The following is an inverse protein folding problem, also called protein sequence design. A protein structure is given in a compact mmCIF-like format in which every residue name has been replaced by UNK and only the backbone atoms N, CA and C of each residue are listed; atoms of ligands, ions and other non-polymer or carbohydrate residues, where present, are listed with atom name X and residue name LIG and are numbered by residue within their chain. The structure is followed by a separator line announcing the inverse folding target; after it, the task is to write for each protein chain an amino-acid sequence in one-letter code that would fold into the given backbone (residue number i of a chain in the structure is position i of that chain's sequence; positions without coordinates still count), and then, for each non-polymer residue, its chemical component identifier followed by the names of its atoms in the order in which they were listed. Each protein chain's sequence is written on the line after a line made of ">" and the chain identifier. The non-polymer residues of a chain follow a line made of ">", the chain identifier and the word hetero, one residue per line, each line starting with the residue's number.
data_IF_689454466501
#
_entry.id   IF_689454466501
#
_cell.length_a   1.000
_cell.length_b   1.000
_cell.length_c   1.000
_cell.angle_alpha   90.00
_cell.angle_beta   90.00
_cell.angle_gamma   90.00
#
_symmetry.space_group_name_H-M   'P 1'
#
loop_
_entity.id
_entity.type
_entity.pdbx_description
1 polymer ?
#
# COMPACT_ATOMS: atom_id res chain seq x y z
N UNK A 1 -63.68 26.70 -48.06
CA UNK A 1 -61.87 26.43 -47.58
C UNK A 1 -61.41 27.31 -46.83
N UNK A 2 -61.61 26.80 -45.48
CA UNK A 2 -60.55 27.48 -44.42
C UNK A 2 -60.64 26.80 -43.51
N UNK A 3 -59.80 26.28 -42.74
CA UNK A 3 -59.85 25.16 -41.50
C UNK A 3 -58.53 25.81 -40.63
N UNK A 4 -59.28 26.22 -39.61
CA UNK A 4 -58.16 26.77 -38.36
C UNK A 4 -58.34 25.60 -37.33
N UNK A 5 -57.74 24.50 -37.38
CA UNK A 5 -57.39 24.01 -36.06
C UNK A 5 -56.86 24.42 -35.03
N UNK A 6 -57.32 24.64 -33.81
CA UNK A 6 -56.77 25.12 -32.82
C UNK A 6 -56.14 23.65 -32.21
N UNK A 7 -55.07 23.74 -31.88
CA UNK A 7 -53.76 23.40 -31.13
C UNK A 7 -54.11 23.68 -29.92
N UNK A 8 -54.57 22.88 -28.80
CA UNK A 8 -54.20 22.93 -27.28
C UNK A 8 -52.87 22.26 -27.17
N UNK A 9 -52.36 23.30 -26.56
CA UNK A 9 -50.79 22.73 -26.47
C UNK A 9 -51.18 21.73 -24.48
N UNK A 10 -51.45 20.70 -23.85
CA UNK A 10 -51.51 20.03 -22.68
C UNK A 10 -49.62 20.29 -22.32
N UNK A 11 -49.50 21.38 -21.54
CA UNK A 11 -48.60 21.22 -20.57
C UNK A 11 -48.78 20.57 -19.27
N UNK A 12 -48.10 18.98 -18.71
CA UNK A 12 -48.23 18.58 -17.87
C UNK A 12 -47.49 18.01 -16.80
N UNK A 13 -46.53 18.55 -16.16
CA UNK A 13 -45.46 18.14 -15.31
C UNK A 13 -44.98 17.09 -15.22
N UNK A 14 -43.36 17.56 -15.51
CA UNK A 14 -42.27 16.77 -15.40
C UNK A 14 -42.26 16.30 -13.67
N UNK A 15 -43.25 15.56 -13.28
CA UNK A 15 -42.93 14.58 -11.78
C UNK A 15 -41.12 14.49 -11.27
N UNK A 16 -40.97 15.18 -10.67
CA UNK A 16 -39.10 14.73 -10.33
C UNK A 16 -39.15 13.88 -9.38
N UNK A 17 -39.24 12.66 -9.57
CA UNK A 17 -38.84 12.02 -8.59
C UNK A 17 -37.55 12.09 -8.12
N UNK A 18 -37.78 12.72 -6.87
CA UNK A 18 -36.72 12.64 -5.29
C UNK A 18 -36.54 11.64 -4.92
N UNK A 19 -35.51 10.50 -6.06
CA UNK A 19 -35.35 9.57 -5.29
C UNK A 19 -34.64 10.17 -4.22
N UNK A 20 -35.03 10.06 -2.93
CA UNK A 20 -34.51 10.37 -1.90
C UNK A 20 -33.47 8.86 -1.73
N UNK A 21 -32.64 8.84 -1.64
CA UNK A 21 -31.63 7.58 -1.87
C UNK A 21 -31.06 8.45 -0.49
N UNK A 22 -31.85 8.02 0.82
CA UNK A 22 -31.33 7.81 1.97
C UNK A 22 -30.19 7.04 1.84
N UNK A 23 -29.02 7.54 1.66
CA UNK A 23 -27.47 6.75 2.23
C UNK A 23 -28.10 6.26 3.29
N UNK A 24 -28.63 5.16 3.43
CA UNK A 24 -28.49 4.43 4.80
C UNK A 24 -27.15 4.51 5.08
N UNK A 25 -26.68 5.42 5.99
CA UNK A 25 -25.43 5.45 6.41
C UNK A 25 -25.71 4.83 7.30
N UNK A 26 -25.76 3.54 7.19
CA UNK A 26 -25.21 2.58 8.59
C UNK A 26 -24.32 3.49 9.88
N UNK A 27 -24.67 3.89 10.52
CA UNK A 27 -23.78 4.31 11.43
C UNK A 27 -23.40 3.10 12.01
N UNK A 28 -22.25 2.38 11.11
CA UNK A 28 -21.63 1.68 12.26
C UNK A 28 -20.90 2.60 13.18
N UNK A 29 -20.95 2.67 14.33
CA UNK A 29 -20.60 2.89 15.53
C UNK A 29 -18.79 3.02 15.19
N UNK A 30 -18.11 3.68 14.79
CA UNK A 30 -16.28 3.63 14.29
C UNK A 30 -16.40 4.12 15.94
N UNK A 31 -15.14 2.75 15.98
CA UNK A 31 -14.88 2.78 17.62
C UNK A 31 -13.92 3.89 18.07
N UNK A 32 -14.10 4.64 18.66
CA UNK A 32 -13.27 5.90 19.03
C UNK A 32 -12.33 5.98 19.68
N UNK A 33 -11.95 4.28 20.27
CA UNK A 33 -11.12 4.34 21.30
C UNK A 33 -10.21 2.68 20.67
N UNK A 34 -8.98 2.57 20.71
CA UNK A 34 -8.19 1.35 19.97
C UNK A 34 -8.77 0.20 20.82
N UNK A 35 -8.88 -0.81 20.02
CA UNK A 35 -9.16 -1.91 20.26
C UNK A 35 -7.99 -2.55 21.59
N UNK A 36 -8.11 -3.44 22.73
CA UNK A 36 -7.56 -3.89 23.20
C UNK A 36 -6.61 -4.39 22.50
N UNK A 37 -5.32 -4.07 22.96
CA UNK A 37 -3.96 -4.94 22.41
C UNK A 37 -3.82 -4.26 21.24
N UNK A 38 -3.83 -2.78 21.03
CA UNK A 38 -3.39 -2.09 19.73
C UNK A 38 -1.75 -1.94 20.35
N UNK A 39 -1.04 -2.56 19.67
CA UNK A 39 0.07 -2.42 19.72
C UNK A 39 1.25 -0.98 19.73
N UNK A 40 0.68 -0.42 20.27
CA UNK A 40 1.32 0.97 20.40
C UNK A 40 2.78 1.49 19.82
N UNK A 41 3.71 0.39 20.60
CA UNK A 41 5.12 0.57 20.02
C UNK A 41 5.49 0.20 18.73
N UNK A 42 4.46 -0.68 17.80
CA UNK A 42 4.74 -0.85 16.46
C UNK A 42 4.17 -0.16 15.41
N UNK A 43 2.79 -0.21 15.99
CA UNK A 43 2.08 0.25 14.92
C UNK A 43 1.62 2.03 14.96
N UNK A 44 1.04 2.56 13.60
CA UNK A 44 0.73 3.93 13.81
C UNK A 44 0.23 4.57 15.00
N UNK A 45 -0.39 5.22 15.11
CA UNK A 45 -0.93 5.87 16.57
C UNK A 45 -2.29 5.37 15.77
N UNK A 46 -3.13 4.94 16.90
CA UNK A 46 -4.13 4.18 16.34
C UNK A 46 -5.38 5.65 15.61
N UNK A 47 -5.63 6.99 16.05
CA UNK A 47 -5.92 7.72 15.39
C UNK A 47 -5.98 8.36 14.26
N UNK A 48 -4.37 8.08 13.93
CA UNK A 48 -4.13 8.34 12.48
C UNK A 48 -4.16 6.95 12.05
N UNK A 49 -4.04 6.23 11.88
CA UNK A 49 -4.75 4.82 11.29
C UNK A 49 -6.49 5.54 10.73
N UNK A 50 -7.41 5.77 11.99
CA UNK A 50 -8.80 5.44 12.01
C UNK A 50 -9.17 6.91 11.44
N UNK A 51 -8.38 7.67 11.35
CA UNK A 51 -8.70 9.33 10.56
C UNK A 51 -8.26 9.00 8.57
N UNK A 52 -7.39 8.01 8.25
CA UNK A 52 -7.38 7.78 7.33
C UNK A 52 -8.15 6.31 6.99
N UNK A 53 -8.27 5.33 7.73
CA UNK A 53 -9.76 4.51 7.57
C UNK A 53 -10.85 5.04 7.16
N UNK A 54 -11.25 6.27 7.18
CA UNK A 54 -12.40 6.72 7.56
C UNK A 54 -12.62 7.69 6.38
N UNK A 55 -11.29 8.27 5.81
CA UNK A 55 -10.92 9.35 4.70
C UNK A 55 -11.17 8.40 3.44
N UNK A 56 -10.62 7.21 3.77
CA UNK A 56 -10.86 6.02 1.90
C UNK A 56 -11.83 4.94 2.10
N UNK A 57 -13.06 5.99 2.95
CA UNK A 57 -13.95 4.54 2.65
C UNK A 57 -13.97 3.07 3.27
N UNK A 58 -13.01 3.01 4.03
CA UNK A 58 -12.75 1.59 4.37
C UNK A 58 -13.71 0.44 4.91
N UNK A 59 -14.62 1.20 5.74
CA UNK A 59 -15.89 0.35 6.36
C UNK A 59 -16.41 -0.20 5.01
N UNK A 60 -16.87 0.38 4.26
CA UNK A 60 -17.49 0.02 2.80
C UNK A 60 -17.23 -1.11 1.78
N UNK A 61 -15.67 -1.21 2.05
CA UNK A 61 -14.32 -1.99 1.25
C UNK A 61 -14.22 -2.94 2.07
N UNK A 62 -14.45 -3.90 3.43
CA UNK A 62 -14.59 -5.38 3.66
C UNK A 62 -15.17 -6.36 2.66
N UNK A 63 -13.54 -7.28 2.66
CA UNK A 63 -13.77 -8.41 1.72
C UNK A 63 -13.16 -7.80 -0.11
N UNK A 64 -12.86 -6.93 0.33
CA UNK A 64 -12.15 -6.42 -1.22
C UNK A 64 -10.81 -6.56 -0.94
N UNK A 65 -10.08 -6.86 -2.35
CA UNK A 65 -8.45 -6.64 -2.13
C UNK A 65 -8.17 -4.92 -1.75
N UNK A 66 -9.13 -3.99 -1.98
CA UNK A 66 -8.70 -2.88 -1.74
C UNK A 66 -8.67 -2.67 -0.41
N UNK A 67 -9.51 -3.41 0.35
CA UNK A 67 -9.71 -3.40 1.74
C UNK A 67 -8.10 -3.92 2.62
N UNK A 68 -8.13 -5.06 1.69
CA UNK A 68 -6.49 -6.03 2.32
C UNK A 68 -5.49 -5.05 2.09
N UNK A 69 -5.08 -4.15 0.79
CA UNK A 69 -4.10 -3.74 0.91
C UNK A 69 -4.15 -2.37 1.18
N UNK A 70 -5.32 -1.58 1.53
CA UNK A 70 -4.97 -0.03 2.33
C UNK A 70 -6.04 -0.11 3.29
N UNK A 71 -6.72 -0.37 4.09
CA UNK A 71 -7.22 -0.46 5.29
C UNK A 71 -6.66 -0.75 6.45
N UNK A 72 -5.39 -1.14 6.44
CA UNK A 72 -4.50 -2.00 8.22
C UNK A 72 -3.58 -1.02 8.04
N UNK A 73 -3.54 -0.76 9.55
CA UNK A 73 -2.87 -0.24 10.07
C UNK A 73 -1.07 0.02 9.60
N UNK A 74 -0.88 1.05 9.65
CA UNK A 74 1.30 0.95 9.47
C UNK A 74 1.96 1.07 10.56
N UNK A 75 3.15 0.80 10.21
CA UNK A 75 4.17 0.70 11.54
C UNK A 75 4.56 2.08 12.16
N UNK A 76 4.73 2.25 12.92
CA UNK A 76 4.98 3.14 13.70
C UNK A 76 6.23 4.05 12.66
N UNK A 77 7.26 2.96 12.47
CA UNK A 77 8.54 3.83 11.89
C UNK A 77 8.45 4.05 10.37
N UNK A 78 7.24 4.26 9.81
CA UNK A 78 6.76 4.81 8.35
C UNK A 78 6.43 6.30 9.29
N UNK A 79 7.15 7.51 9.01
CA UNK A 79 6.54 8.45 9.29
C UNK A 79 6.39 9.34 8.50
N UNK A 80 4.74 9.53 8.03
CA UNK A 80 4.30 9.90 6.96
C UNK A 80 5.18 11.63 7.87
N UNK A 81 5.68 12.28 6.76
CA UNK A 81 6.51 13.60 6.67
C UNK A 81 5.50 14.43 6.99
N UNK A 82 4.52 14.63 8.54
CA UNK A 82 3.90 15.56 8.44
C UNK A 82 4.52 16.84 8.65
N UNK A 83 5.04 17.46 7.73
CA UNK A 83 5.53 18.98 8.43
C UNK A 83 4.68 19.86 8.91
N UNK A 84 4.14 19.74 10.11
CA UNK A 84 3.28 20.28 10.77
C UNK A 84 4.44 21.87 11.95
N UNK A 85 4.82 22.70 10.81
CA UNK A 85 5.14 23.76 11.87
C UNK A 85 3.59 25.15 11.83
N UNK A 86 3.66 24.88 13.13
CA UNK A 86 2.95 26.26 13.63
C UNK A 86 2.62 27.56 12.59
N UNK A 87 1.82 27.94 12.62
CA UNK A 87 2.15 28.86 12.30
C UNK A 87 2.39 30.08 12.66
N UNK A 88 3.39 31.48 12.72
CA UNK A 88 3.04 32.92 13.13
C UNK A 88 2.35 33.16 12.55
N UNK A 89 1.30 34.07 13.12
CA UNK A 89 0.22 35.06 12.82
C UNK A 89 1.26 36.54 12.24
N UNK A 90 0.34 37.23 11.20
CA UNK A 90 1.02 38.44 10.83
C UNK A 90 1.48 39.03 9.54
N UNK A 91 1.26 39.23 8.63
CA UNK A 91 1.42 40.54 7.76
C UNK A 91 2.78 40.77 7.07
N UNK A 92 2.68 40.58 5.72
CA UNK A 92 2.43 41.31 5.29
C UNK A 92 3.64 40.40 3.63
N UNK A 93 2.78 41.25 2.71
CA UNK A 93 3.45 41.79 0.93
C UNK A 93 3.40 40.50 0.48
N UNK A 94 2.76 40.42 -0.77
CA UNK A 94 3.15 39.09 -2.20
C UNK A 94 4.43 39.56 -2.70
N UNK A 95 5.47 38.62 -3.31
CA UNK A 95 6.37 38.43 -4.61
C UNK A 95 6.64 36.95 -4.90
N UNK A 96 5.55 37.01 -6.32
CA UNK A 96 5.86 36.15 -7.35
C UNK A 96 7.15 35.34 -7.44
N UNK A 97 6.73 33.82 -7.44
CA UNK A 97 7.72 33.24 -8.78
C UNK A 97 7.29 31.94 -8.66
N UNK A 98 6.56 31.22 -9.32
CA UNK A 98 5.67 30.10 -9.93
C UNK A 98 6.99 29.34 -10.31
N UNK A 99 7.10 28.20 -9.49
CA UNK A 99 7.86 26.95 -9.84
C UNK A 99 6.96 25.80 -9.99
N UNK A 100 6.39 25.34 -11.39
CA UNK A 100 5.17 24.37 -12.03
C UNK A 100 5.22 22.75 -11.26
N UNK A 101 4.89 22.77 -9.93
CA UNK A 101 5.02 21.21 -9.71
C UNK A 101 3.90 20.30 -10.80
N UNK A 102 5.12 19.67 -12.04
CA UNK A 102 4.89 19.14 -12.61
C UNK A 102 4.10 17.95 -11.58
N UNK A 103 2.44 17.76 -11.45
CA UNK A 103 1.76 16.87 -10.92
C UNK A 103 2.66 15.16 -12.09
N UNK A 104 3.25 14.58 -11.52
CA UNK A 104 3.37 13.07 -12.31
C UNK A 104 2.05 12.19 -11.84
N UNK A 105 1.29 12.41 -12.87
CA UNK A 105 0.07 11.22 -12.50
C UNK A 105 0.00 10.48 -12.19
N UNK A 106 -0.20 9.99 -10.92
CA UNK A 106 -0.52 8.68 -10.46
C UNK A 106 -1.13 8.26 -11.33
N UNK A 107 -0.16 7.05 -12.37
CA UNK A 107 -0.38 6.13 -13.19
C UNK A 107 -1.47 4.87 -12.33
N UNK A 108 -2.47 5.33 -12.24
CA UNK A 108 -3.19 3.96 -11.55
C UNK A 108 -2.89 2.61 -12.42
N UNK A 109 -2.13 1.82 -12.97
CA UNK A 109 -1.84 0.71 -13.46
C UNK A 109 -2.05 0.15 -12.51
N UNK A 110 -3.38 -0.92 -12.39
CA UNK A 110 -3.61 -2.29 -12.15
C UNK A 110 -2.25 -2.68 -11.88
N UNK A 111 -1.52 -2.94 -10.48
CA UNK A 111 -0.49 -3.38 -10.39
C UNK A 111 -1.24 -4.81 -10.93
N UNK A 112 -0.22 -5.78 -11.89
CA UNK A 112 -0.76 -7.32 -11.73
C UNK A 112 0.31 -8.02 -10.73
N UNK A 113 0.08 -8.67 -9.92
CA UNK A 113 1.16 -9.22 -9.00
C UNK A 113 1.65 -10.68 -9.38
N UNK A 114 3.08 -10.73 -9.39
CA UNK A 114 3.68 -12.41 -9.13
C UNK A 114 2.90 -13.12 -7.92
N UNK A 115 1.90 -13.98 -7.89
CA UNK A 115 1.20 -14.18 -6.53
C UNK A 115 1.67 -15.81 -6.45
N UNK A 116 1.75 -16.58 -5.93
CA UNK A 116 1.81 -17.69 -5.45
C UNK A 116 3.25 -17.96 -4.64
N UNK A 117 4.53 -16.92 -4.70
CA UNK A 117 5.37 -16.83 -4.09
C UNK A 117 5.58 -17.45 -2.90
N UNK A 118 6.65 -17.79 -2.04
CA UNK A 118 6.59 -18.08 -0.94
C UNK A 118 7.48 -17.69 -0.25
N UNK A 119 7.60 -17.07 1.22
CA UNK A 119 8.47 -16.18 1.93
C UNK A 119 9.52 -16.85 2.91
N UNK A 120 10.35 -17.38 2.93
CA UNK A 120 11.36 -17.66 4.22
C UNK A 120 12.03 -16.71 4.71
N UNK A 121 13.07 -16.93 5.77
CA UNK A 121 14.24 -16.09 6.06
C UNK A 121 15.05 -16.96 6.60
N UNK A 122 16.87 -16.25 6.17
CA UNK A 122 18.25 -16.61 6.03
C UNK A 122 19.12 -15.50 7.16
N UNK A 123 20.12 -15.73 7.51
CA UNK A 123 20.94 -15.29 7.95
C UNK A 123 21.86 -15.50 7.35
N UNK A 124 22.79 -13.77 6.73
CA UNK A 124 24.11 -14.23 6.29
C UNK A 124 25.48 -14.06 7.06
N UNK A 125 25.24 -14.23 8.40
CA UNK A 125 26.18 -14.42 9.40
C UNK A 125 27.09 -13.90 9.05
N UNK A 126 27.44 -12.85 9.06
CA UNK A 126 28.85 -11.99 8.35
C UNK A 126 29.34 -12.85 7.10
N UNK A 127 28.53 -13.36 6.02
CA UNK A 127 29.27 -13.98 5.10
C UNK A 127 28.86 -13.01 3.78
N UNK A 128 29.03 -13.20 3.07
CA UNK A 128 28.49 -12.24 1.84
C UNK A 128 28.00 -13.29 1.07
N UNK A 129 26.48 -13.03 0.58
CA UNK A 129 25.55 -13.58 -0.22
C UNK A 129 26.44 -13.69 -1.63
N UNK A 130 25.52 -13.84 -2.51
CA UNK A 130 26.02 -14.09 -4.27
C UNK A 130 25.99 -13.02 -4.91
N UNK A 131 25.69 -11.94 -4.36
CA UNK A 131 25.91 -10.00 -4.38
C UNK A 131 27.36 -9.61 -4.14
N UNK A 132 28.13 -10.31 -3.05
CA UNK A 132 29.11 -10.15 -3.06
C UNK A 132 29.50 -9.33 -1.72
N UNK A 133 28.63 -8.54 -1.20
CA UNK A 133 28.64 -7.68 -0.04
C UNK A 133 27.96 -8.27 1.16
N UNK A 134 28.83 -7.75 2.65
CA UNK A 134 28.53 -8.04 3.94
C UNK A 134 26.89 -7.52 4.12
N UNK A 135 25.70 -8.03 4.63
CA UNK A 135 24.80 -6.72 5.58
C UNK A 135 24.73 -7.91 6.76
N UNK A 136 23.71 -6.78 7.94
CA UNK A 136 23.67 -7.27 9.27
C UNK A 136 22.27 -8.19 8.67
N UNK A 137 22.39 -9.05 9.73
CA UNK A 137 21.05 -9.85 9.48
C UNK A 137 19.95 -9.48 9.76
N UNK A 138 19.89 -8.21 10.74
CA UNK A 138 18.93 -6.99 10.71
C UNK A 138 18.57 -6.15 9.85
N UNK A 139 19.59 -6.30 8.55
CA UNK A 139 19.30 -5.84 7.02
C UNK A 139 17.86 -5.64 6.67
N UNK A 140 17.50 -4.86 5.52
CA UNK A 140 16.07 -5.30 4.54
C UNK A 140 16.31 -5.57 3.54
N UNK A 141 16.83 -7.17 3.35
CA UNK A 141 17.37 -7.77 2.41
C UNK A 141 17.06 -9.09 1.75
N UNK A 142 16.80 -9.07 0.30
CA UNK A 142 16.20 -10.69 0.13
C UNK A 142 17.13 -11.09 -0.54
N UNK A 143 17.39 -12.59 -0.61
CA UNK A 143 17.62 -13.59 -1.70
C UNK A 143 16.52 -14.09 -3.25
N UNK A 144 17.13 -14.16 -3.99
CA UNK A 144 16.22 -14.07 -5.02
C UNK A 144 16.02 -15.48 -5.55
N UNK A 145 15.24 -16.03 -6.20
CA UNK A 145 14.62 -17.48 -6.57
C UNK A 145 16.12 -17.02 -7.67
N UNK A 146 16.98 -18.04 -8.28
CA UNK A 146 18.17 -18.33 -9.28
C UNK A 146 17.31 -17.55 -10.41
N UNK A 147 16.23 -17.89 -11.10
CA UNK A 147 16.04 -17.13 -12.29
C UNK A 147 15.56 -15.59 -12.11
N UNK A 148 14.81 -15.11 -11.30
CA UNK A 148 15.11 -13.65 -11.08
C UNK A 148 16.17 -13.04 -10.13
N UNK A 149 17.23 -13.86 -9.37
CA UNK A 149 18.93 -13.32 -9.42
C UNK A 149 19.23 -12.70 -10.50
N UNK A 150 18.89 -13.58 -11.77
CA UNK A 150 19.26 -12.98 -13.15
C UNK A 150 21.30 -12.94 -13.04
N UNK A 151 21.46 -14.10 -12.76
CA UNK A 151 23.22 -14.53 -12.57
C UNK A 151 23.68 -12.80 -12.41
N UNK A 152 23.24 -12.27 -11.01
CA UNK A 152 23.34 -11.27 -10.43
C UNK A 152 23.05 -9.66 -10.59
N UNK A 153 22.08 -9.83 -12.11
CA UNK A 153 21.69 -8.28 -12.93
C UNK A 153 20.50 -7.44 -11.80
N UNK A 154 20.44 -8.30 -11.15
CA UNK A 154 19.25 -7.54 -10.19
C UNK A 154 19.83 -7.86 -8.76
N UNK A 155 21.28 -7.96 -8.42
CA UNK A 155 21.80 -7.08 -7.60
C UNK A 155 21.61 -5.74 -7.09
N UNK A 156 21.27 -5.19 -5.37
CA UNK A 156 21.34 -4.35 -5.52
C UNK A 156 19.80 -3.35 -5.41
N UNK A 157 19.51 -3.95 -6.74
CA UNK A 157 18.18 -3.25 -6.90
C UNK A 157 16.70 -3.17 -5.66
N UNK A 158 15.83 -2.74 -5.60
CA UNK A 158 14.88 -2.51 -4.84
C UNK A 158 14.11 -3.36 -4.91
N UNK A 159 12.97 -3.96 -4.17
CA UNK A 159 11.72 -4.66 -4.78
C UNK A 159 11.27 -4.53 -3.30
N UNK A 160 9.61 -4.21 -4.11
CA UNK A 160 8.17 -4.44 -3.14
C UNK A 160 8.18 -5.69 -3.11
N UNK A 161 7.61 -6.07 -1.22
CA UNK A 161 6.76 -7.37 -1.16
C UNK A 161 5.78 -7.16 -0.39
N UNK A 162 4.68 -8.08 -0.50
CA UNK A 162 3.80 -7.98 -0.18
C UNK A 162 3.04 -9.11 0.57
N UNK A 163 3.09 -8.90 1.81
CA UNK A 163 2.60 -10.55 2.75
C UNK A 163 1.05 -10.84 2.08
N UNK A 164 0.50 -11.51 1.01
CA UNK A 164 -0.78 -11.32 0.61
C UNK A 164 -2.14 -11.79 1.89
N UNK A 165 -1.42 -12.62 2.99
CA UNK A 165 -2.46 -12.53 3.95
C UNK A 165 -2.61 -11.77 5.13
N UNK A 166 -1.65 -10.82 5.43
CA UNK A 166 -1.52 -9.45 6.27
C UNK A 166 -1.79 -8.66 5.28
N UNK A 167 -1.61 -8.36 3.97
CA UNK A 167 -1.58 -6.90 3.31
C UNK A 167 -0.41 -6.38 3.41
N UNK A 168 0.11 -6.77 4.70
CA UNK A 168 1.51 -5.72 5.18
C UNK A 168 2.61 -5.83 3.71
N UNK A 169 2.99 -4.43 3.52
CA UNK A 169 4.30 -4.43 2.62
C UNK A 169 5.64 -4.37 2.85
N UNK A 170 6.38 -4.66 2.37
CA UNK A 170 7.86 -4.07 2.91
C UNK A 170 8.75 -3.95 1.64
N UNK A 171 9.76 -3.20 1.33
CA UNK A 171 11.07 -2.63 0.62
C UNK A 171 12.50 -3.48 1.14
N UNK A 172 12.72 -4.17 0.07
CA UNK A 172 13.78 -4.97 0.51
C UNK A 172 14.54 -4.44 -1.14
N UNK A 173 16.54 -4.83 -0.34
CA UNK A 173 17.30 -4.52 -1.26
C UNK A 173 17.95 -6.23 -1.97
N UNK A 174 17.60 -6.71 -2.76
CA UNK A 174 18.97 -7.90 -3.34
C UNK A 174 19.98 -7.97 -3.12
N UNK A 175 20.33 -8.78 -2.14
CA UNK A 175 21.76 -9.28 -1.80
C UNK A 175 21.99 -10.23 -2.11
N UNK A 176 21.09 -11.36 -2.15
CA UNK A 176 21.38 -12.94 -2.30
C UNK A 176 20.80 -13.49 -3.64
N UNK A 177 20.97 -14.54 -4.08
CA UNK A 177 20.49 -15.59 -4.37
C UNK A 177 20.16 -16.82 -3.58
N UNK A 178 18.83 -17.58 -3.59
CA UNK A 178 18.42 -18.60 -3.26
C UNK A 178 18.22 -20.16 -4.63
N UNK A 179 19.27 -20.66 -4.39
CA UNK A 179 18.97 -21.52 -5.39
C UNK A 179 17.83 -22.88 -4.99
N UNK A 180 17.58 -22.83 -3.37
CA UNK A 180 16.43 -23.76 -3.02
C UNK A 180 15.27 -23.37 -2.80
N UNK A 181 14.83 -21.95 -3.40
CA UNK A 181 13.96 -21.27 -3.24
C UNK A 181 12.47 -22.15 -4.04
N UNK A 182 11.55 -22.27 -3.04
CA UNK A 182 10.54 -23.39 -3.33
C UNK A 182 9.68 -23.71 -5.00
N UNK A 183 9.58 -21.91 -5.26
CA UNK A 183 9.23 -22.13 -6.70
C UNK A 183 9.38 -20.70 -6.95
N UNK A 184 9.25 -20.47 -8.34
CA UNK A 184 9.82 -19.35 -9.24
C UNK A 184 9.60 -18.07 -8.61
N UNK A 185 8.57 -17.61 -7.68
CA UNK A 185 8.15 -16.36 -6.97
C UNK A 185 8.52 -16.84 -5.52
N UNK A 186 9.42 -18.10 -4.79
CA UNK A 186 10.23 -17.77 -3.48
C UNK A 186 11.51 -16.53 -3.63
N UNK A 187 10.93 -16.24 -2.29
CA UNK A 187 12.13 -15.44 -2.18
C UNK A 187 12.53 -15.81 -0.24
N UNK A 188 13.98 -15.54 0.07
CA UNK A 188 14.56 -15.76 1.46
C UNK A 188 14.71 -14.26 1.97
N UNK A 189 13.95 -13.95 2.94
CA UNK A 189 14.45 -12.76 3.57
C UNK A 189 15.37 -12.60 4.65
N UNK A 190 15.72 -12.00 4.96
CA UNK A 190 16.85 -11.56 6.00
C UNK A 190 15.57 -11.71 7.66
N UNK A 191 16.62 -12.51 8.28
CA UNK A 191 15.63 -12.21 9.60
C UNK A 191 14.89 -10.60 10.03
N UNK A 192 15.48 -9.79 9.58
CA UNK A 192 15.04 -8.42 10.21
C UNK A 192 13.88 -7.73 9.27
N UNK A 193 13.98 -7.88 8.41
CA UNK A 193 13.06 -7.92 6.93
C UNK A 193 11.66 -9.17 7.17
N UNK A 194 12.01 -10.21 6.99
CA UNK A 194 10.85 -11.37 8.03
C UNK A 194 10.15 -10.96 9.14
N UNK A 195 10.78 -10.65 10.34
CA UNK A 195 10.53 -9.94 11.69
C UNK A 195 8.95 -8.98 11.34
N UNK A 196 9.69 -7.68 10.31
CA UNK A 196 8.63 -7.02 9.68
C UNK A 196 7.56 -7.39 9.12
N UNK A 197 6.99 -9.06 8.88
CA UNK A 197 6.04 -9.48 8.38
C UNK A 197 5.33 -10.13 9.48
N UNK A 198 6.42 -10.70 10.02
CA UNK A 198 5.98 -12.23 11.16
C UNK A 198 6.80 -12.49 12.15
N UNK A 199 6.53 -13.46 13.09
CA UNK A 199 7.28 -13.49 13.99
C UNK A 199 8.72 -14.79 13.11
N UNK A 200 9.60 -15.33 13.52
CA UNK A 200 10.61 -15.97 12.72
C UNK A 200 9.74 -16.93 13.07
N UNK A 201 9.40 -17.72 14.30
CA UNK A 201 8.59 -19.03 14.78
C UNK A 201 7.86 -19.53 13.44
N UNK A 202 7.09 -18.55 12.58
CA UNK A 202 5.90 -18.83 11.39
C UNK A 202 6.84 -19.91 10.41
N UNK A 203 8.25 -19.30 10.61
CA UNK A 203 9.06 -19.75 9.28
C UNK A 203 8.61 -19.53 7.82
N UNK A 204 7.28 -19.12 7.46
CA UNK A 204 7.08 -19.20 6.37
C UNK A 204 6.15 -18.04 6.05
N UNK A 205 5.45 -17.42 5.12
CA UNK A 205 4.35 -16.73 4.46
C UNK A 205 4.16 -16.59 3.29
N UNK A 206 3.05 -16.45 2.87
CA UNK A 206 2.44 -16.34 1.54
C UNK A 206 3.21 -15.25 0.95
N UNK A 207 4.08 -14.81 -0.13
CA UNK A 207 4.45 -13.79 -0.65
C UNK A 207 4.27 -13.17 -2.06
N UNK A 208 3.81 -12.00 -2.06
CA UNK A 208 3.46 -11.91 -3.63
C UNK A 208 4.22 -10.21 -4.04
N UNK A 209 4.37 -10.29 -5.23
CA UNK A 209 5.60 -9.30 -5.46
C UNK A 209 4.81 -8.44 -6.66
N UNK A 210 4.71 -6.89 -6.81
CA UNK A 210 4.09 -6.15 -8.56
C UNK A 210 5.20 -6.90 -9.46
N UNK A 211 4.20 -7.80 -10.58
CA UNK A 211 4.26 -7.79 -11.71
C UNK A 211 4.62 -7.42 -12.64
N UNK A 212 4.33 -6.06 -12.96
CA UNK A 212 4.78 -4.65 -13.03
C UNK A 212 5.82 -4.05 -12.65
N UNK A 213 7.28 -3.92 -12.68
CA UNK A 213 7.92 -2.95 -11.73
C UNK A 213 8.44 -3.63 -10.43
N UNK A 214 8.87 -5.21 -10.45
CA UNK A 214 9.01 -5.79 -9.66
C UNK A 214 10.12 -5.28 -8.67
N UNK A 215 11.02 -4.32 -9.59
CA UNK A 215 12.17 -3.63 -8.91
C UNK A 215 11.67 -2.09 -9.03
N UNK A 216 11.59 -1.72 -8.01
CA UNK A 216 11.31 0.38 -7.42
C UNK A 216 12.82 0.51 -8.61
N UNK A 217 12.43 1.30 -9.45
CA UNK A 217 13.56 2.15 -9.92
C UNK A 217 13.90 3.46 -8.59
N UNK A 218 15.30 3.28 -8.78
CA UNK A 218 16.29 4.22 -7.82
C UNK A 218 16.64 5.30 -8.83
#
# INVERSE_FOLDING_TARGET
>A
MFSFALLVLAASSVSAHSISHLRRHHAHVARATPPAGWATSYLEPYDTYHDRYLAIDCEAKHNTTFFSFCCHPLLATTTAEATTTAAPTTTDKATTTAAATTATTADSSSATFFTGGVGTWFTQNGVAGACGTVHPDTALIVALQTEMYANGANCGRQIQIIDTATGTSQTATVADECPTCKNEWSVDFSEGLFQGFTALSVGEINSAFPSVNLFIHS
#
